data_IF_107907118165
#
_entry.id   IF_107907118165
#
_cell.length_a   1.000
_cell.length_b   1.000
_cell.length_c   1.000
_cell.angle_alpha   90.00
_cell.angle_beta   90.00
_cell.angle_gamma   90.00
#
_symmetry.space_group_name_H-M   'P 1'
#
loop_
_entity.id
_entity.type
_entity.pdbx_description
1 polymer ?
#
# COMPACT_ATOMS: atom_id res chain seq x y z
N UNK A 1 3.82 -36.13 -7.30
CA UNK A 1 4.29 -34.90 -7.77
C UNK A 1 3.42 -33.70 -8.19
N UNK A 2 3.18 -32.34 -7.47
CA UNK A 2 4.65 -31.82 -6.60
C UNK A 2 3.65 -30.91 -6.13
N UNK A 3 2.91 -30.43 -5.00
CA UNK A 3 2.61 -29.58 -3.88
C UNK A 3 3.48 -28.34 -4.26
N UNK A 4 4.93 -28.19 -4.64
CA UNK A 4 5.51 -27.04 -4.92
C UNK A 4 5.12 -26.57 -6.47
N UNK A 5 4.31 -27.37 -7.51
CA UNK A 5 4.04 -26.53 -8.53
C UNK A 5 2.89 -25.45 -8.10
N UNK A 6 1.96 -25.84 -7.05
CA UNK A 6 1.28 -25.11 -6.55
C UNK A 6 1.33 -23.87 -5.79
N UNK A 7 2.64 -24.24 -4.92
CA UNK A 7 2.88 -23.19 -4.38
C UNK A 7 3.48 -22.07 -5.02
N UNK A 8 4.43 -22.42 -6.08
CA UNK A 8 4.90 -21.68 -7.63
C UNK A 8 4.47 -20.80 -8.28
N UNK A 9 2.88 -21.45 -8.58
CA UNK A 9 1.68 -20.68 -9.15
C UNK A 9 1.28 -19.81 -8.70
N UNK A 10 0.80 -20.09 -7.15
CA UNK A 10 0.31 -19.09 -6.12
C UNK A 10 1.29 -17.69 -6.12
N UNK A 11 2.75 -18.49 -5.55
CA UNK A 11 3.97 -17.27 -5.72
C UNK A 11 4.01 -16.17 -7.08
N UNK A 12 3.87 -16.97 -8.02
CA UNK A 12 3.73 -16.28 -9.91
C UNK A 12 3.06 -15.18 -9.78
N UNK A 13 1.69 -15.77 -9.77
CA UNK A 13 0.48 -14.44 -9.45
C UNK A 13 0.85 -13.24 -8.91
N UNK A 14 2.18 -13.18 -7.73
CA UNK A 14 2.56 -12.10 -7.18
C UNK A 14 3.42 -11.50 -7.81
N UNK A 15 3.00 -9.96 -8.11
CA UNK A 15 4.07 -8.95 -8.32
C UNK A 15 5.55 -8.73 -8.03
N UNK A 16 5.98 -10.03 -6.59
CA UNK A 16 7.04 -9.60 -6.28
C UNK A 16 7.83 -10.47 -6.61
N UNK A 17 7.32 -11.28 -7.34
CA UNK A 17 8.25 -12.44 -8.33
C UNK A 17 8.91 -11.75 -9.32
N UNK A 18 8.69 -10.62 -10.04
CA UNK A 18 9.01 -9.57 -10.86
C UNK A 18 10.41 -9.08 -10.09
N UNK A 19 10.30 -8.42 -8.86
CA UNK A 19 10.92 -7.66 -8.28
C UNK A 19 12.15 -8.40 -7.43
N UNK A 20 11.78 -9.78 -6.91
CA UNK A 20 12.70 -10.53 -6.95
C UNK A 20 13.74 -11.15 -7.74
N UNK A 21 13.05 -11.35 -9.17
CA UNK A 21 13.75 -11.31 -10.47
C UNK A 21 14.69 -10.45 -10.66
N UNK A 22 14.02 -9.18 -10.54
CA UNK A 22 14.86 -8.08 -10.62
C UNK A 22 16.51 -8.43 -10.11
N UNK A 23 16.02 -8.82 -8.41
CA UNK A 23 17.37 -8.69 -7.56
C UNK A 23 17.95 -9.75 -7.78
N UNK A 24 17.72 -11.07 -8.58
CA UNK A 24 18.53 -11.92 -9.28
C UNK A 24 19.01 -11.51 -9.87
N UNK A 25 18.47 -11.00 -10.95
CA UNK A 25 18.93 -10.60 -12.46
C UNK A 25 20.71 -8.98 -12.05
N UNK A 26 20.21 -8.48 -11.10
CA UNK A 26 20.94 -7.66 -10.67
C UNK A 26 22.42 -8.56 -10.10
N UNK A 27 22.15 -9.55 -9.25
CA UNK A 27 23.08 -9.95 -8.47
C UNK A 27 23.89 -11.16 -9.87
N UNK A 28 23.39 -11.91 -10.85
CA UNK A 28 24.09 -12.27 -11.84
C UNK A 28 24.39 -11.38 -12.85
N UNK A 29 23.70 -10.17 -13.01
CA UNK A 29 24.70 -9.02 -13.77
C UNK A 29 25.91 -8.60 -13.24
N UNK A 30 25.75 -8.51 -11.80
CA UNK A 30 27.14 -7.75 -11.48
C UNK A 30 27.91 -9.22 -10.96
N UNK A 31 28.05 -10.49 -10.87
CA UNK A 31 29.05 -11.21 -10.75
C UNK A 31 29.23 -11.85 -12.37
N UNK A 32 27.91 -11.27 -13.87
CA UNK A 32 28.65 -11.76 -14.32
C UNK A 32 29.42 -10.30 -15.29
N UNK A 33 29.72 -9.39 -15.22
CA UNK A 33 30.29 -8.35 -15.01
C UNK A 33 31.43 -8.30 -15.34
N UNK A 34 32.66 -8.90 -14.54
CA UNK A 34 34.14 -9.44 -14.74
C UNK A 34 34.26 -9.94 -16.24
N UNK A 35 32.67 -10.83 -17.01
CA UNK A 35 33.41 -11.08 -18.67
C UNK A 35 33.04 -10.08 -19.66
N UNK A 36 32.97 -9.05 -19.02
CA UNK A 36 32.21 -8.02 -19.77
C UNK A 36 33.53 -7.08 -19.88
N UNK A 37 34.16 -6.91 -19.00
CA UNK A 37 35.58 -6.64 -19.06
C UNK A 37 36.52 -6.17 -20.04
N UNK A 38 36.79 -6.88 -21.08
CA UNK A 38 37.53 -6.23 -22.16
C UNK A 38 36.83 -5.68 -22.94
N UNK A 39 35.82 -5.46 -22.90
CA UNK A 39 35.11 -4.33 -23.93
C UNK A 39 35.60 -2.84 -23.49
N UNK A 40 35.73 -2.78 -22.01
CA UNK A 40 36.20 -1.24 -21.29
C UNK A 40 37.35 -0.90 -22.07
N UNK A 41 37.31 0.57 -22.58
CA UNK A 41 38.15 1.50 -22.33
C UNK A 41 39.37 1.80 -21.52
N UNK A 42 40.60 1.53 -21.61
CA UNK A 42 41.08 2.65 -20.40
C UNK A 42 41.44 3.73 -19.56
N UNK A 43 40.64 4.79 -20.30
CA UNK A 43 40.40 5.69 -19.86
C UNK A 43 39.01 5.89 -19.13
N UNK A 44 38.09 5.15 -19.47
CA UNK A 44 37.15 5.28 -18.41
C UNK A 44 37.37 4.13 -17.31
N UNK A 45 38.27 3.64 -16.90
CA UNK A 45 38.77 2.78 -15.91
C UNK A 45 39.12 3.39 -15.30
N UNK A 46 39.90 4.40 -15.37
CA UNK A 46 40.31 5.18 -14.08
C UNK A 46 39.79 6.34 -13.65
N UNK A 47 38.75 6.63 -14.11
CA UNK A 47 37.88 7.66 -14.01
C UNK A 47 36.67 7.31 -13.40
N UNK A 48 36.00 5.66 -13.35
CA UNK A 48 34.90 4.96 -12.69
C UNK A 48 35.16 4.01 -12.23
N UNK A 49 36.24 3.34 -12.78
CA UNK A 49 36.64 2.46 -11.47
C UNK A 49 37.37 2.75 -10.28
N UNK A 50 36.79 3.48 -9.57
CA UNK A 50 38.10 3.99 -8.38
C UNK A 50 36.54 4.20 -7.22
N UNK A 51 36.69 5.03 -6.16
CA UNK A 51 36.15 4.99 -5.39
C UNK A 51 34.98 5.27 -5.30
N UNK A 52 34.06 6.03 -6.49
CA UNK A 52 32.81 6.11 -6.78
C UNK A 52 31.79 5.31 -6.55
N UNK A 53 32.11 4.18 -6.92
CA UNK A 53 31.41 2.43 -6.79
C UNK A 53 30.91 2.03 -5.49
N UNK A 54 32.03 2.14 -4.23
CA UNK A 54 32.24 2.04 -3.31
C UNK A 54 31.40 2.82 -2.26
N UNK A 55 31.38 3.76 -2.43
CA UNK A 55 30.61 5.20 -1.78
C UNK A 55 28.97 4.99 -1.83
N UNK A 56 28.63 4.67 -3.57
CA UNK A 56 27.25 4.67 -3.75
C UNK A 56 26.62 3.25 -3.32
N UNK A 57 27.63 1.76 -3.10
CA UNK A 57 27.39 0.60 -3.33
C UNK A 57 27.10 0.78 -1.38
N UNK A 58 28.15 1.27 -0.10
CA UNK A 58 27.71 1.59 1.29
C UNK A 58 26.75 2.20 1.28
N UNK A 59 26.17 3.63 0.91
CA UNK A 59 24.80 4.43 1.12
C UNK A 59 23.65 3.42 0.76
N UNK A 60 23.86 3.05 -0.41
CA UNK A 60 22.29 2.18 -0.93
C UNK A 60 22.21 0.80 -0.01
N UNK A 61 23.31 0.21 0.86
CA UNK A 61 23.51 -0.53 1.47
C UNK A 61 22.60 -0.26 3.19
N UNK A 62 23.23 1.11 3.40
CA UNK A 62 22.91 1.51 4.51
C UNK A 62 21.34 2.10 4.84
N UNK A 63 21.24 2.63 3.69
CA UNK A 63 20.00 3.50 3.46
C UNK A 63 18.82 2.46 3.28
N UNK A 64 18.69 1.22 2.16
CA UNK A 64 18.01 0.31 1.81
C UNK A 64 17.33 -0.44 3.02
N UNK A 65 18.70 -1.07 4.01
CA UNK A 65 18.08 -1.60 5.25
C UNK A 65 17.14 -0.95 6.07
N UNK A 66 17.45 0.47 6.23
CA UNK A 66 16.45 1.52 7.13
C UNK A 66 15.34 1.76 6.13
N UNK A 67 15.14 1.80 5.02
CA UNK A 67 14.06 1.80 4.35
C UNK A 67 12.88 0.40 4.27
N UNK A 68 13.39 -0.93 4.42
CA UNK A 68 12.73 -1.90 4.25
C UNK A 68 12.42 -2.30 6.19
N UNK A 69 13.16 -1.87 7.20
CA UNK A 69 12.71 -1.71 8.14
C UNK A 69 11.65 -1.07 8.48
N UNK A 70 11.89 0.47 8.23
CA UNK A 70 10.85 0.99 8.52
C UNK A 70 9.64 0.76 8.24
N UNK A 71 9.48 0.26 6.72
CA UNK A 71 8.14 -0.47 5.70
C UNK A 71 7.80 -1.66 6.69
N UNK A 72 8.68 -2.30 6.91
CA UNK A 72 8.13 -3.51 7.81
C UNK A 72 7.44 -3.08 8.88
N UNK A 73 8.01 -2.46 9.79
CA UNK A 73 7.61 -1.85 10.76
C UNK A 73 5.84 -1.24 10.90
N UNK A 74 5.85 -0.60 9.59
CA UNK A 74 4.87 -0.21 9.20
C UNK A 74 3.50 -0.80 8.49
N UNK A 75 4.03 -2.09 7.74
CA UNK A 75 2.89 -3.15 8.08
C UNK A 75 2.38 -3.96 9.03
N UNK A 76 3.37 -4.11 9.63
CA UNK A 76 3.41 -4.51 11.35
C UNK A 76 1.96 -4.08 12.28
N UNK A 77 2.58 -2.43 11.94
CA UNK A 77 1.60 -1.54 12.61
C UNK A 77 0.57 -1.54 12.28
N UNK A 78 0.23 -1.49 10.96
CA UNK A 78 -1.45 -1.58 10.19
C UNK A 78 -1.65 -2.87 10.58
N UNK A 79 -0.65 -3.85 10.29
CA UNK A 79 -1.68 -4.91 10.67
C UNK A 79 -2.69 -5.11 11.93
N UNK A 80 -1.67 -4.80 12.98
CA UNK A 80 -1.79 -4.65 14.55
C UNK A 80 -2.85 -4.18 14.25
N UNK A 81 -3.22 -2.65 13.82
CA UNK A 81 -4.56 -1.56 14.09
C UNK A 81 -5.70 -2.49 13.22
N UNK A 82 -5.64 -2.78 12.04
CA UNK A 82 -6.64 -3.58 11.28
C UNK A 82 -6.78 -4.84 12.17
N UNK A 83 -6.39 -5.49 12.69
CA UNK A 83 -6.75 -6.80 13.60
C UNK A 83 -7.46 -6.32 15.07
N UNK A 84 -7.37 -4.89 15.43
CA UNK A 84 -7.96 -4.41 16.69
C UNK A 84 -9.12 -3.80 16.30
N UNK A 85 -9.37 -2.71 15.36
CA UNK A 85 -10.52 -2.51 14.74
C UNK A 85 -11.48 -3.00 13.54
N UNK A 86 -11.41 -3.77 12.90
CA UNK A 86 -12.03 -4.21 11.98
C UNK A 86 -12.87 -5.46 12.11
N UNK A 87 -13.81 -6.31 11.74
CA UNK A 87 -14.26 -7.30 11.65
C UNK A 87 -13.64 -8.69 10.83
N UNK A 88 -13.78 -9.70 11.61
CA UNK A 88 -12.90 -10.67 10.62
C UNK A 88 -13.17 -10.69 8.94
N UNK A 89 -14.26 -10.61 8.53
CA UNK A 89 -14.53 -10.35 7.39
C UNK A 89 -13.92 -9.04 6.37
N UNK A 90 -13.25 -7.80 7.19
CA UNK A 90 -12.74 -7.19 6.46
C UNK A 90 -11.30 -7.39 6.74
N UNK A 91 -10.43 -7.27 7.13
CA UNK A 91 -9.44 -8.23 7.47
C UNK A 91 -9.15 -8.92 5.81
N UNK A 92 -9.81 -9.79 5.80
CA UNK A 92 -9.63 -10.79 4.73
C UNK A 92 -9.33 -10.15 3.20
N UNK A 93 -10.02 -8.64 3.03
CA UNK A 93 -10.27 -7.78 1.62
C UNK A 93 -9.07 -7.15 1.41
N UNK A 94 -8.30 -6.53 2.91
CA UNK A 94 -7.19 -5.92 2.90
C UNK A 94 -5.83 -6.50 2.40
N UNK A 95 -6.26 -7.83 2.57
CA UNK A 95 -4.77 -8.44 2.58
C UNK A 95 -4.30 -8.26 0.37
N UNK A 96 -5.20 -7.95 -0.28
CA UNK A 96 -4.69 -8.04 -1.47
C UNK A 96 -3.97 -6.81 -1.94
N UNK A 97 -3.47 -6.05 -1.32
CA UNK A 97 -2.57 -5.01 -1.61
C UNK A 97 -1.00 -4.85 -2.19
N UNK A 98 -0.95 -5.42 -3.73
CA UNK A 98 -0.12 -5.86 -4.32
C UNK A 98 0.98 -5.00 -4.60
N UNK A 99 0.67 -3.87 -4.44
CA UNK A 99 2.00 -2.61 -4.64
C UNK A 99 2.65 -2.28 -3.30
N UNK A 100 2.24 -2.63 -2.52
CA UNK A 100 3.57 -2.44 -1.14
C UNK A 100 4.24 -3.11 -0.86
N UNK A 101 3.68 -4.59 -1.05
CA UNK A 101 4.67 -5.86 -1.62
C UNK A 101 5.60 -5.55 -2.18
N UNK A 102 5.92 -4.78 -3.77
CA UNK A 102 6.56 -5.04 -4.82
C UNK A 102 7.98 -3.75 -4.83
N UNK A 103 7.26 -2.84 -3.59
CA UNK A 103 8.55 -1.60 -3.17
C UNK A 103 9.06 -2.15 -2.35
N UNK A 104 8.54 -3.02 -1.53
CA UNK A 104 9.61 -3.80 -0.20
C UNK A 104 10.40 -4.50 -1.37
N UNK A 105 9.96 -5.70 -1.63
CA UNK A 105 10.43 -6.28 -2.56
C UNK A 105 11.90 -5.77 -3.63
N UNK A 106 11.72 -4.84 -4.25
CA UNK A 106 12.76 -3.46 -4.99
C UNK A 106 14.10 -3.33 -3.93
N UNK A 107 13.73 -2.60 -2.42
CA UNK A 107 14.35 -2.22 -1.94
C UNK A 107 15.23 -3.34 -0.79
N UNK A 108 14.67 -4.58 -0.67
CA UNK A 108 15.14 -6.14 0.00
C UNK A 108 16.38 -6.33 -1.48
N UNK A 109 15.95 -6.32 -2.89
CA UNK A 109 16.78 -6.59 -3.62
C UNK A 109 17.79 -5.54 -3.88
N UNK A 110 17.93 -4.50 -3.90
CA UNK A 110 18.40 -3.36 -3.92
C UNK A 110 19.76 -3.66 -2.17
N UNK A 111 19.31 -3.95 -1.33
CA UNK A 111 19.99 -4.36 -0.11
C UNK A 111 20.86 -5.20 -0.78
N UNK A 112 20.38 -6.29 -0.93
CA UNK A 112 21.23 -7.55 -1.25
C UNK A 112 21.89 -7.51 -2.19
N UNK A 113 21.86 -6.74 -3.59
CA UNK A 113 22.67 -6.57 -4.63
C UNK A 113 23.95 -5.55 -3.61
N UNK A 114 23.89 -4.64 -2.76
CA UNK A 114 25.19 -3.70 -2.74
C UNK A 114 25.56 -4.16 -1.51
N UNK A 115 25.46 -5.26 -0.51
CA UNK A 115 25.85 -6.33 -0.23
C UNK A 115 27.06 -6.96 -0.52
N UNK A 116 26.30 -7.77 -1.73
CA UNK A 116 27.04 -8.84 -2.57
C UNK A 116 28.23 -8.31 -2.78
N UNK A 117 27.77 -6.90 -3.97
CA UNK A 117 28.98 -6.00 -4.83
C UNK A 117 29.90 -5.36 -3.59
N UNK A 118 29.54 -4.92 -2.74
CA UNK A 118 30.67 -4.05 -1.86
C UNK A 118 31.48 -5.82 -1.84
N UNK A 119 30.87 -6.94 -1.25
CA UNK A 119 32.17 -8.39 -0.51
C UNK A 119 33.06 -8.59 -1.94
N UNK A 120 32.54 -8.42 -3.14
CA UNK A 120 32.80 -8.23 -4.24
C UNK A 120 33.83 -7.77 -4.71
N UNK A 121 33.44 -6.38 -4.38
CA UNK A 121 34.56 -5.43 -4.84
C UNK A 121 35.82 -5.71 -3.69
N UNK A 122 35.82 -5.80 -2.36
CA UNK A 122 36.37 -5.94 -1.15
C UNK A 122 37.60 -7.11 -1.54
N UNK A 123 37.23 -8.26 -1.93
CA UNK A 123 38.15 -9.35 -2.44
C UNK A 123 38.40 -8.90 -3.54
N UNK A 124 38.76 -8.15 -4.32
CA UNK A 124 39.44 -7.81 -5.50
C UNK A 124 38.42 -8.32 -7.39
N UNK A 125 37.60 -8.78 -6.39
CA UNK A 125 37.05 -10.02 -8.07
C UNK A 125 36.80 -9.11 -8.82
N UNK A 126 36.37 -7.90 -8.71
CA UNK A 126 36.51 -6.68 -10.15
C UNK A 126 37.91 -5.81 -10.28
N UNK A 127 38.78 -6.48 -11.44
CA UNK A 127 39.81 -5.49 -11.85
C UNK A 127 39.34 -4.14 -11.90
N UNK A 128 40.26 -3.20 -12.51
CA UNK A 128 39.76 -1.80 -12.27
C UNK A 128 38.90 -1.61 -13.95
N UNK A 129 39.02 -2.27 -14.75
CA UNK A 129 38.08 -2.37 -16.05
C UNK A 129 36.65 -3.29 -15.79
N UNK A 130 36.57 -3.81 -14.61
CA UNK A 130 35.31 -4.82 -14.09
C UNK A 130 34.16 -3.43 -13.10
N UNK A 131 35.46 -2.54 -12.51
CA UNK A 131 34.39 -1.81 -11.60
C UNK A 131 33.88 -0.30 -12.35
N UNK A 132 34.40 -0.28 -13.12
CA UNK A 132 33.08 0.36 -14.82
C UNK A 132 32.39 -0.38 -14.80
N UNK A 133 31.63 -1.60 -14.93
CA UNK A 133 30.86 -1.99 -15.90
C UNK A 133 30.19 -2.11 -13.91
N UNK A 134 30.23 -2.58 -13.08
CA UNK A 134 29.73 -2.39 -12.07
C UNK A 134 29.37 -1.10 -11.71
N UNK A 135 29.86 0.01 -11.20
CA UNK A 135 29.46 1.54 -11.96
C UNK A 135 28.02 1.66 -12.38
N UNK A 136 28.06 0.92 -13.67
CA UNK A 136 26.94 1.35 -14.38
C UNK A 136 25.58 0.59 -14.14
N UNK A 137 25.89 -1.05 -13.65
CA UNK A 137 25.09 -1.48 -13.02
C UNK A 137 24.47 -0.83 -12.03
N UNK A 138 25.64 -0.51 -11.53
CA UNK A 138 25.16 0.04 -9.93
C UNK A 138 24.06 1.32 -9.97
N UNK A 139 24.51 2.42 -11.08
CA UNK A 139 23.83 3.44 -11.64
C UNK A 139 21.98 3.35 -11.90
N UNK A 140 22.26 2.01 -12.84
CA UNK A 140 20.54 1.20 -12.93
C UNK A 140 19.94 0.94 -11.63
N UNK A 141 20.24 -0.08 -11.18
CA UNK A 141 19.73 -0.17 -9.63
C UNK A 141 19.58 0.59 -8.66
N UNK A 142 20.31 1.61 -8.44
CA UNK A 142 19.87 3.01 -8.06
C UNK A 142 19.06 3.97 -8.75
N UNK A 143 19.29 4.19 -9.89
CA UNK A 143 17.77 4.89 -10.47
C UNK A 143 16.25 3.90 -10.59
N UNK A 144 16.27 2.56 -10.57
CA UNK A 144 15.54 1.99 -10.33
C UNK A 144 14.86 1.66 -8.75
N UNK A 145 15.35 2.20 -7.68
CA UNK A 145 15.00 2.35 -6.39
C UNK A 145 15.01 3.50 -6.28
N UNK A 146 14.88 4.93 -6.88
CA UNK A 146 14.66 6.13 -7.00
C UNK A 146 13.19 6.17 -7.41
N UNK A 147 13.25 5.44 -8.71
CA UNK A 147 11.94 5.50 -9.65
C UNK A 147 10.60 4.94 -8.47
N UNK A 148 11.24 3.50 -7.79
CA UNK A 148 10.24 3.05 -6.92
C UNK A 148 9.80 3.67 -5.78
N UNK A 149 10.56 4.36 -5.07
CA UNK A 149 10.77 5.27 -3.68
C UNK A 149 9.58 6.50 -4.53
N UNK A 150 9.79 7.30 -5.59
CA UNK A 150 8.61 8.43 -5.95
C UNK A 150 7.52 7.90 -6.12
N UNK A 151 7.48 6.87 -6.91
CA UNK A 151 6.21 6.36 -7.32
C UNK A 151 5.47 5.47 -6.25
N UNK A 152 5.86 5.15 -5.00
CA UNK A 152 5.60 4.68 -4.26
C UNK A 152 4.89 5.62 -3.19
N UNK A 153 5.82 6.45 -2.87
CA UNK A 153 5.47 8.01 -1.89
C UNK A 153 4.07 8.74 -2.69
N UNK A 154 4.20 8.56 -4.17
CA UNK A 154 2.85 9.13 -4.83
C UNK A 154 1.44 8.22 -4.43
N UNK A 155 1.48 6.97 -4.45
CA UNK A 155 0.59 6.43 -3.87
C UNK A 155 -0.09 6.45 -2.53
N UNK A 156 0.93 6.37 -1.35
CA UNK A 156 0.79 6.63 -0.39
C UNK A 156 -0.56 8.40 -0.18
N UNK A 157 -0.01 8.93 -1.10
CA UNK A 157 -0.73 10.64 -0.95
C UNK A 157 -1.94 10.92 -1.29
N UNK A 158 -2.53 9.28 -1.85
CA UNK A 158 -3.70 9.37 -2.38
C UNK A 158 -4.80 8.46 -1.20
N UNK A 159 -4.31 7.89 -0.54
CA UNK A 159 -4.72 7.48 1.01
C UNK A 159 -5.14 8.46 2.09
N UNK A 160 -4.36 9.96 1.34
CA UNK A 160 -5.33 11.10 2.48
C UNK A 160 -6.41 11.76 1.86
N UNK A 161 -6.89 11.01 0.86
CA UNK A 161 -8.46 10.96 0.67
C UNK A 161 -10.13 9.58 1.99
N UNK A 162 -8.91 10.07 2.55
CA UNK A 162 -9.61 9.04 3.87
C UNK A 162 -10.85 10.16 3.97
N UNK A 163 -11.53 11.59 4.22
CA UNK A 163 -12.22 11.95 4.07
C UNK A 163 -13.53 11.98 2.42
N UNK A 164 -12.68 11.73 1.71
CA UNK A 164 -13.83 11.50 0.69
C UNK A 164 -14.53 9.70 0.65
N UNK A 165 -13.75 9.15 1.58
CA UNK A 165 -14.34 7.39 1.75
C UNK A 165 -15.71 8.03 2.88
N UNK A 166 -15.41 8.47 3.79
CA UNK A 166 -16.53 8.35 4.45
C UNK A 166 -17.77 9.08 4.01
N UNK A 167 -17.77 10.53 3.11
CA UNK A 167 -18.86 11.57 2.69
C UNK A 167 -19.29 10.34 1.34
N UNK A 168 -18.73 9.59 0.62
CA UNK A 168 -18.95 8.38 -0.61
C UNK A 168 -19.77 6.77 0.86
N UNK A 169 -19.30 6.79 1.53
CA UNK A 169 -20.24 5.91 1.91
C UNK A 169 -21.47 6.85 2.66
N UNK A 170 -21.48 8.07 3.35
CA UNK A 170 -22.85 8.59 3.48
C UNK A 170 -23.65 8.67 2.41
N UNK A 171 -22.98 9.39 1.13
CA UNK A 171 -23.90 9.31 -0.18
C UNK A 171 -24.73 8.23 -0.89
N UNK A 172 -23.68 7.12 -0.18
CA UNK A 172 -24.28 5.75 -0.94
C UNK A 172 -25.24 5.09 0.02
N UNK A 173 -25.32 5.92 1.32
CA UNK A 173 -26.21 5.29 2.36
C UNK A 173 -27.10 6.13 2.11
N UNK A 174 -27.39 7.20 1.49
CA UNK A 174 -28.36 8.38 1.73
C UNK A 174 -29.35 7.56 0.15
N UNK A 175 -28.37 7.46 -0.43
CA UNK A 175 -29.34 7.06 -1.89
C UNK A 175 -29.60 5.25 -1.89
N UNK A 176 -29.37 4.11 -1.01
CA UNK A 176 -29.93 3.25 -0.68
C UNK A 176 -31.10 3.07 0.39
N UNK A 177 -30.94 4.32 0.65
CA UNK A 177 -32.71 4.75 1.65
C UNK A 177 -33.57 5.34 0.63
N UNK A 178 -33.16 6.19 -0.62
CA UNK A 178 -33.93 6.62 -1.13
C UNK A 178 -34.28 6.03 -2.28
N UNK A 179 -33.75 5.31 -2.85
CA UNK A 179 -33.82 3.79 -4.21
C UNK A 179 -34.93 3.28 -3.45
N UNK A 180 -35.13 2.86 -1.85
CA UNK A 180 -36.51 2.00 -1.94
C UNK A 180 -37.79 2.54 -1.91
N UNK A 181 -38.40 1.81 -2.44
CA UNK A 181 -39.77 2.68 -2.37
C UNK A 181 -40.61 2.38 -1.66
N UNK A 182 -40.43 3.28 -0.76
CA UNK A 182 -41.09 3.23 0.42
C UNK A 182 -42.89 3.63 0.46
N UNK A 183 -43.41 3.23 0.85
CA UNK A 183 -45.56 3.98 0.83
C UNK A 183 -45.30 5.06 1.32
N UNK A 184 -44.85 6.08 1.81
CA UNK A 184 -44.85 7.08 2.31
C UNK A 184 -43.57 8.41 2.10
N UNK A 185 -43.85 9.86 2.20
CA UNK A 185 -42.99 10.34 1.82
C UNK A 185 -42.15 10.83 3.06
N UNK A 186 -41.04 10.22 3.13
CA UNK A 186 -39.73 10.56 3.55
C UNK A 186 -39.28 11.68 2.93
N UNK A 187 -39.11 12.96 3.72
CA UNK A 187 -38.02 14.06 3.19
C UNK A 187 -36.49 13.97 4.21
N UNK A 188 -35.68 13.78 3.37
CA UNK A 188 -34.53 13.82 4.46
C UNK A 188 -34.03 15.43 4.67
N UNK A 189 -33.97 15.67 6.15
CA UNK A 189 -33.84 17.06 6.10
C UNK A 189 -35.06 18.09 6.68
N UNK A 190 -36.30 17.56 6.56
CA UNK A 190 -37.44 18.35 6.73
C UNK A 190 -36.98 19.44 8.14
N UNK A 191 -37.19 20.88 7.78
CA UNK A 191 -37.10 20.95 9.64
C UNK A 191 -38.43 20.90 10.34
N UNK A 192 -38.03 20.77 11.89
CA UNK A 192 -39.28 20.39 12.17
C UNK A 192 -40.01 21.68 12.73
N UNK A 193 -41.71 21.85 12.85
CA UNK A 193 -42.34 22.56 12.99
C UNK A 193 -42.13 23.42 13.96
N UNK A 194 -41.86 25.05 14.31
CA UNK A 194 -42.07 25.48 15.17
C UNK A 194 -42.34 25.55 16.46
N UNK A 195 -43.69 24.79 16.62
CA UNK A 195 -44.23 23.83 17.47
C UNK A 195 -44.37 22.52 17.31
N UNK A 196 -43.43 21.86 17.74
CA UNK A 196 -43.63 20.63 18.09
C UNK A 196 -45.09 20.01 19.39
N UNK A 197 -45.84 19.33 18.63
CA UNK A 197 -46.92 18.88 20.05
C UNK A 197 -46.61 18.12 21.18
N UNK A 198 -45.38 17.27 20.83
CA UNK A 198 -45.26 16.24 21.80
C UNK A 198 -43.67 15.88 21.68
N UNK A 199 -42.30 15.96 22.65
CA UNK A 199 -41.34 15.66 22.15
C UNK A 199 -41.20 14.39 22.55
N UNK A 200 -40.55 13.29 22.25
CA UNK A 200 -40.56 11.85 22.79
C UNK A 200 -38.88 11.55 22.74
N UNK A 201 -38.77 11.47 24.60
CA UNK A 201 -37.20 10.85 24.78
C UNK A 201 -37.03 9.58 24.83
N UNK A 202 -36.07 9.13 24.05
CA UNK A 202 -35.33 7.86 24.75
C UNK A 202 -35.03 7.74 26.20
N UNK A 203 -35.89 6.61 26.51
CA UNK A 203 -35.31 6.05 28.23
C UNK A 203 -33.74 5.72 28.60
N UNK A 204 -32.99 5.36 27.82
CA UNK A 204 -31.77 5.51 28.18
C UNK A 204 -30.88 6.23 26.63
N UNK A 205 -29.97 6.79 27.48
CA UNK A 205 -28.40 7.14 26.70
C UNK A 205 -27.98 6.20 25.67
N UNK A 206 -27.96 5.99 24.59
CA UNK A 206 -27.19 5.25 23.48
C UNK A 206 -27.07 5.71 22.02
N UNK A 207 -26.91 4.36 20.83
CA UNK A 207 -26.65 5.17 19.85
C UNK A 207 -27.91 4.57 18.98
N UNK A 208 -28.47 4.99 18.27
CA UNK A 208 -30.13 4.65 17.39
C UNK A 208 -29.39 3.78 16.16
N UNK A 209 -29.33 2.64 16.74
CA UNK A 209 -28.91 1.34 15.76
C UNK A 209 -30.07 1.06 14.26
N UNK A 210 -31.63 0.95 14.96
CA UNK A 210 -32.63 0.80 13.75
C UNK A 210 -33.20 1.61 14.12
N UNK A 211 -34.49 2.18 13.02
CA UNK A 211 -35.64 2.87 13.01
C UNK A 211 -36.49 1.44 12.49
N UNK A 212 -37.75 1.26 13.12
CA UNK A 212 -39.22 0.74 12.34
C UNK A 212 -39.66 1.95 11.87
N UNK A 213 -39.33 2.24 10.76
CA UNK A 213 -40.01 2.95 9.34
C UNK A 213 -41.09 2.43 9.24
N UNK A 214 -41.85 1.28 9.09
CA UNK A 214 -42.72 0.63 9.03
C UNK A 214 -43.82 1.04 9.84
N UNK A 215 -43.50 0.46 11.18
CA UNK A 215 -44.32 1.00 12.31
C UNK A 215 -44.53 2.66 12.93
N UNK A 216 -43.58 3.32 12.30
CA UNK A 216 -43.93 4.52 12.54
C UNK A 216 -44.73 5.22 11.47
N UNK A 217 -44.62 4.62 10.18
CA UNK A 217 -45.92 4.71 9.04
C UNK A 217 -47.14 4.91 9.49
N UNK A 218 -48.10 3.54 10.53
CA UNK A 218 -48.75 2.73 10.54
C UNK A 218 -49.27 3.91 11.65
N UNK A 219 -48.54 4.14 12.39
CA UNK A 219 -48.89 5.13 13.47
C UNK A 219 -49.06 6.71 13.07
N UNK A 220 -48.46 7.00 12.04
CA UNK A 220 -48.63 8.16 11.49
C UNK A 220 -50.39 8.33 10.72
N UNK A 221 -50.60 6.90 9.67
CA UNK A 221 -51.48 7.42 9.59
C UNK A 221 -52.84 6.52 10.68
N UNK A 222 -52.67 5.45 11.43
CA UNK A 222 -53.70 5.45 12.47
C UNK A 222 -54.05 6.84 13.30
N UNK A 223 -53.32 7.88 13.88
CA UNK A 223 -53.68 8.75 14.78
C UNK A 223 -53.01 10.20 13.94
N UNK A 224 -53.36 10.28 12.69
CA UNK A 224 -52.88 11.07 11.10
C UNK A 224 -52.23 12.29 12.22
N UNK A 225 -50.66 12.04 12.58
CA UNK A 225 -49.40 12.69 12.74
C UNK A 225 -48.39 13.09 11.87
N UNK A 226 -47.69 13.63 12.41
CA UNK A 226 -46.33 13.96 11.71
C UNK A 226 -45.04 13.35 12.38
N UNK A 227 -44.57 12.82 12.23
CA UNK A 227 -43.32 12.33 13.27
C UNK A 227 -41.93 12.76 12.20
N UNK A 228 -41.18 13.83 13.49
CA UNK A 228 -39.60 14.39 13.06
C UNK A 228 -39.08 13.31 13.91
N UNK A 229 -37.55 13.15 13.36
CA UNK A 229 -36.63 12.52 13.56
C UNK A 229 -35.33 13.52 13.91
N UNK A 230 -34.92 14.10 15.32
CA UNK A 230 -34.11 15.32 15.11
C UNK A 230 -33.08 14.81 15.12
N UNK A 231 -32.76 13.65 15.34
CA UNK A 231 -31.02 13.46 15.82
C UNK A 231 -31.15 11.76 15.84
N UNK A 232 -29.69 11.70 14.49
CA UNK A 232 -29.93 9.92 13.85
C UNK A 232 -27.81 10.19 14.14
#
# INVERSE_FOLDING_TARGET
>A
MSSFLFFFRRISRSLSFRAGLYAILAIVASLAAVFAAPIVPDGLAEVLGGKAVDDILTVMASSMLAVVTFSLSTLVSSFGAVASTASPRATALIMEDRRAHTALATFLGAFIFSVVSIVALSTGYYGPKGRVILFFITALVLAGVLYTIIRWIGQLSGLSRLGNVVDQIEEAGSKAILAREVPFAWEPRAEPPAHLSAEVCGAEIGFLQAIDIRGLAELTKEYNVDIFVHRL
#
